data_IF_979132037795
#
_entry.id   IF_979132037795
#
_cell.length_a   1.000
_cell.length_b   1.000
_cell.length_c   1.000
_cell.angle_alpha   90.00
_cell.angle_beta   90.00
_cell.angle_gamma   90.00
#
_symmetry.space_group_name_H-M   'P 1'
#
loop_
_entity.id
_entity.type
_entity.pdbx_description
1 polymer ?
#
# COMPACT_ATOMS: atom_id res chain seq x y z
N UNK A 1 -26.04 14.21 6.02
CA UNK A 1 -26.67 13.64 5.01
C UNK A 1 -26.83 12.32 5.31
N UNK A 2 -27.80 11.60 5.24
CA UNK A 2 -29.03 10.06 5.29
C UNK A 2 -28.60 10.25 3.97
N UNK A 3 -27.64 8.89 3.87
CA UNK A 3 -27.12 8.59 2.29
C UNK A 3 -28.54 7.17 2.75
N UNK A 4 -29.50 7.22 2.08
CA UNK A 4 -30.48 6.68 1.92
C UNK A 4 -30.22 5.83 0.65
N UNK A 5 -29.61 4.64 -0.07
CA UNK A 5 -29.72 4.55 -1.49
C UNK A 5 -31.07 3.75 -1.35
N UNK A 6 -32.50 3.77 -1.10
CA UNK A 6 -33.29 3.24 -1.60
C UNK A 6 -33.46 2.67 -2.96
N UNK A 7 -33.62 1.55 -3.22
CA UNK A 7 -34.17 0.63 -4.20
C UNK A 7 -34.08 -0.82 -4.46
N UNK A 8 -32.84 -1.40 -3.28
CA UNK A 8 -33.49 -2.71 -3.25
C UNK A 8 -32.52 -3.09 -2.34
N UNK A 9 -33.23 -4.08 -1.17
CA UNK A 9 -32.77 -4.61 -0.12
C UNK A 9 -30.81 -4.85 0.12
N UNK A 10 -30.56 -4.57 -1.18
CA UNK A 10 -29.13 -4.36 -0.87
C UNK A 10 -28.61 -3.61 -0.51
N UNK A 11 -29.42 -2.35 0.12
CA UNK A 11 -28.53 -0.80 0.39
C UNK A 11 -28.19 -0.93 2.06
N UNK A 12 -28.33 -2.51 2.84
CA UNK A 12 -27.51 -3.04 3.99
C UNK A 12 -26.47 -3.59 3.85
N UNK A 13 -25.75 -3.26 3.02
CA UNK A 13 -24.29 -3.64 2.84
C UNK A 13 -23.06 -2.95 3.57
N UNK A 14 -22.71 -3.72 4.67
CA UNK A 14 -22.09 -3.20 5.51
C UNK A 14 -20.81 -2.37 4.99
N UNK A 15 -20.18 -0.95 5.55
CA UNK A 15 -19.94 -0.27 5.67
C UNK A 15 -19.14 0.64 4.13
N UNK A 16 -20.34 1.19 3.52
CA UNK A 16 -20.07 2.28 2.97
C UNK A 16 -18.54 3.56 3.13
N UNK A 17 -17.65 3.55 2.24
CA UNK A 17 -16.80 4.40 2.30
C UNK A 17 -16.17 4.96 1.00
N UNK A 18 -15.11 5.98 1.54
CA UNK A 18 -13.96 6.48 -0.01
C UNK A 18 -15.89 7.22 -0.78
N UNK A 19 -16.48 8.37 -0.18
CA UNK A 19 -17.72 8.86 -1.02
C UNK A 19 -16.65 9.77 -2.10
N UNK A 20 -17.01 9.62 -3.35
CA UNK A 20 -16.86 10.68 -4.22
C UNK A 20 -17.63 11.26 -5.27
N UNK A 21 -18.10 12.62 -5.35
CA UNK A 21 -18.86 13.22 -5.78
C UNK A 21 -18.15 14.04 -7.16
N UNK A 22 -19.59 13.70 -8.69
CA UNK A 22 -18.70 14.54 -9.78
C UNK A 22 -20.62 14.99 -10.10
N UNK A 23 -19.96 15.63 -10.91
CA UNK A 23 -20.81 16.26 -11.67
C UNK A 23 -20.80 16.50 -13.48
N UNK A 24 -21.89 15.73 -13.86
CA UNK A 24 -21.56 15.42 -15.44
C UNK A 24 -23.15 15.32 -16.32
N UNK A 25 -22.73 16.10 -17.02
CA UNK A 25 -24.61 16.05 -17.68
C UNK A 25 -25.50 16.58 -17.20
N UNK A 26 -25.42 17.62 -16.32
CA UNK A 26 -26.47 18.09 -15.40
C UNK A 26 -27.13 16.81 -14.26
N UNK A 27 -26.33 16.13 -14.22
CA UNK A 27 -26.44 14.91 -12.67
C UNK A 27 -25.64 14.88 -11.99
N UNK A 28 -25.56 15.24 -10.71
CA UNK A 28 -24.81 14.82 -9.82
C UNK A 28 -24.18 13.19 -9.66
N UNK A 29 -23.41 12.77 -9.52
CA UNK A 29 -22.82 11.00 -9.10
C UNK A 29 -22.25 11.08 -7.79
N UNK A 30 -22.88 10.05 -6.78
CA UNK A 30 -22.14 9.76 -6.03
C UNK A 30 -21.54 8.49 -5.70
N UNK A 31 -20.11 8.26 -5.88
CA UNK A 31 -19.60 6.46 -6.17
C UNK A 31 -19.01 6.45 -4.88
N UNK A 32 -18.56 5.01 -4.06
CA UNK A 32 -18.56 5.08 -2.99
C UNK A 32 -17.97 3.17 -3.12
N UNK A 33 -16.96 3.13 -2.25
CA UNK A 33 -16.50 1.49 -2.15
C UNK A 33 -17.47 1.16 -1.07
N UNK A 34 -17.83 -0.20 -1.29
CA UNK A 34 -18.57 -1.13 -0.13
C UNK A 34 -17.74 -2.75 0.00
N UNK A 35 -18.25 -3.45 1.32
CA UNK A 35 -17.82 -4.46 1.03
C UNK A 35 -16.28 -4.70 2.03
N UNK A 36 -14.96 -3.56 2.68
CA UNK A 36 -13.93 -3.31 2.78
C UNK A 36 -13.53 -3.95 1.69
N UNK A 37 -12.49 -4.29 2.23
CA UNK A 37 -10.96 -4.40 1.69
C UNK A 37 -10.48 -5.51 1.15
N UNK A 38 -11.52 -6.83 1.51
CA UNK A 38 -11.72 -8.18 0.84
C UNK A 38 -12.36 -8.79 -0.14
N UNK A 39 -12.56 -10.27 -0.23
CA UNK A 39 -12.93 -10.61 -1.02
C UNK A 39 -14.85 -9.95 -1.42
N UNK A 40 -15.38 -9.15 -1.18
CA UNK A 40 -16.75 -8.31 -0.94
C UNK A 40 -16.51 -6.97 -1.77
N UNK A 41 -15.17 -6.33 -1.34
CA UNK A 41 -14.88 -5.15 -2.50
C UNK A 41 -15.31 -5.03 -3.37
N UNK A 42 -16.06 -3.74 -3.57
CA UNK A 42 -16.93 -3.30 -4.81
C UNK A 42 -16.91 -1.65 -4.78
N UNK A 43 -17.79 -1.16 -6.19
CA UNK A 43 -17.82 0.42 -6.16
C UNK A 43 -19.20 0.01 -6.48
N UNK A 44 -19.40 0.46 -6.22
CA UNK A 44 -21.59 0.92 -5.90
C UNK A 44 -21.67 2.64 -6.42
N UNK A 45 -22.48 3.38 -7.32
CA UNK A 45 -22.53 4.54 -7.77
C UNK A 45 -24.38 4.76 -7.78
N UNK A 46 -24.45 6.21 -7.38
CA UNK A 46 -25.92 6.62 -7.10
C UNK A 46 -25.93 8.10 -7.77
N UNK A 47 -27.03 8.44 -8.29
CA UNK A 47 -27.21 10.13 -9.05
C UNK A 47 -28.32 10.51 -9.15
N UNK A 48 -28.14 12.07 -8.45
CA UNK A 48 -29.20 12.99 -8.52
C UNK A 48 -29.61 14.15 -9.03
N UNK A 49 -30.27 14.93 -10.31
CA UNK A 49 -31.00 16.14 -10.16
C UNK A 49 -30.13 17.15 -9.72
N UNK A 50 -30.19 17.12 -7.67
CA UNK A 50 -29.90 18.23 -6.90
C UNK A 50 -29.30 17.15 -5.75
N UNK A 51 -28.14 17.94 -5.61
CA UNK A 51 -27.61 17.54 -3.81
C UNK A 51 -27.98 17.58 -2.88
N UNK A 52 -29.81 18.27 -2.84
CA UNK A 52 -30.52 18.00 -1.87
C UNK A 52 -31.64 17.26 -2.04
N UNK A 53 -31.46 16.42 -2.97
CA UNK A 53 -32.40 15.18 -3.53
C UNK A 53 -32.15 13.71 -3.03
N UNK A 54 -32.73 12.94 -3.23
CA UNK A 54 -32.13 11.57 -3.10
C UNK A 54 -31.82 10.97 -4.40
N UNK A 55 -30.63 10.48 -4.15
CA UNK A 55 -29.74 9.34 -5.10
C UNK A 55 -30.59 8.41 -5.49
N UNK A 56 -30.80 8.09 -6.77
CA UNK A 56 -30.79 7.01 -7.40
C UNK A 56 -29.84 6.17 -7.30
N UNK A 57 -29.67 4.70 -7.14
CA UNK A 57 -28.57 3.95 -7.02
C UNK A 57 -28.72 3.60 -8.57
N UNK A 58 -27.63 2.97 -9.10
CA UNK A 58 -27.53 1.95 -10.36
C UNK A 58 -28.08 1.09 -10.47
N UNK A 59 -29.32 -0.08 -10.91
CA UNK A 59 -29.62 -0.61 -11.00
C UNK A 59 -28.80 -1.78 -11.45
N UNK A 60 -27.43 -1.87 -11.70
CA UNK A 60 -26.33 -2.68 -12.05
C UNK A 60 -25.51 -2.71 -10.88
N UNK A 61 -25.76 -1.88 -9.55
CA UNK A 61 -24.50 -1.93 -8.24
C UNK A 61 -24.39 -3.42 -7.86
N UNK A 62 -23.14 -3.65 -7.18
CA UNK A 62 -21.96 -3.07 -7.88
C UNK A 62 -21.73 -2.74 -9.07
N UNK A 63 -21.51 -1.80 -9.65
CA UNK A 63 -20.80 -1.24 -11.08
C UNK A 63 -19.61 -2.35 -11.02
N UNK A 64 -18.56 -2.54 -10.37
CA UNK A 64 -17.63 -3.09 -10.27
C UNK A 64 -16.73 -3.94 -8.92
N UNK A 65 -16.57 -4.77 -9.39
CA UNK A 65 -16.24 -6.00 -8.03
C UNK A 65 -15.64 -7.29 -8.99
N UNK A 66 -14.64 -8.13 -8.02
CA UNK A 66 -13.86 -9.19 -8.35
C UNK A 66 -14.28 -10.35 -7.75
N UNK A 67 -15.01 -10.35 -6.62
CA UNK A 67 -15.73 -11.18 -5.98
C UNK A 67 -16.37 -12.74 -6.28
N UNK A 68 -16.83 -12.52 -7.69
CA UNK A 68 -17.24 -13.62 -8.77
C UNK A 68 -16.30 -14.55 -9.49
N UNK A 69 -14.86 -13.95 -9.32
CA UNK A 69 -13.52 -13.99 -10.15
C UNK A 69 -12.72 -15.54 -9.98
N UNK A 70 -13.45 -15.75 -8.47
CA UNK A 70 -12.46 -16.81 -7.55
C UNK A 70 -11.18 -16.55 -7.03
N UNK A 71 -10.38 -17.51 -6.30
CA UNK A 71 -9.09 -16.94 -5.83
C UNK A 71 -7.91 -17.04 -6.30
N UNK A 72 -8.14 -17.86 -7.05
CA UNK A 72 -6.84 -17.51 -8.30
C UNK A 72 -6.87 -16.70 -9.53
N UNK A 73 -7.82 -15.96 -9.32
CA UNK A 73 -7.65 -14.78 -10.23
C UNK A 73 -7.03 -13.84 -10.07
N UNK A 74 -5.82 -13.17 -11.22
CA UNK A 74 -4.69 -12.60 -10.95
C UNK A 74 -4.96 -11.22 -10.03
N UNK A 75 -5.86 -10.60 -10.07
CA UNK A 75 -6.76 -9.45 -9.44
C UNK A 75 -7.43 -9.68 -8.77
N UNK A 76 -7.64 -9.17 -7.77
CA UNK A 76 -8.29 -9.70 -6.43
C UNK A 76 -8.62 -8.60 -5.97
N UNK A 77 -10.04 -8.46 -4.97
CA UNK A 77 -10.47 -7.53 -3.97
C UNK A 77 -10.30 -5.95 -4.21
N UNK A 78 -10.76 -5.68 -6.02
CA UNK A 78 -11.39 -4.53 -6.75
C UNK A 78 -12.47 -4.16 -5.95
N UNK A 79 -11.89 -2.64 -5.70
CA UNK A 79 -12.87 -1.53 -5.43
C UNK A 79 -12.18 -0.37 -4.72
N UNK A 80 -13.28 0.89 -4.85
CA UNK A 80 -12.71 1.74 -3.68
C UNK A 80 -12.04 2.69 -5.42
N UNK A 81 -12.94 3.02 -6.19
CA UNK A 81 -12.54 3.32 -7.51
C UNK A 81 -12.46 5.57 -7.33
N UNK A 82 -12.18 5.93 -8.46
CA UNK A 82 -12.19 7.57 -8.46
C UNK A 82 -12.09 7.62 -10.08
N UNK A 83 -13.05 8.66 -10.37
CA UNK A 83 -13.42 8.96 -11.84
C UNK A 83 -12.25 10.01 -12.13
N UNK A 84 -11.82 9.85 -13.19
CA UNK A 84 -10.92 11.11 -13.94
C UNK A 84 -11.20 10.84 -15.34
N UNK A 85 -11.34 12.19 -15.77
CA UNK A 85 -11.42 12.40 -17.27
C UNK A 85 -9.77 13.35 -17.81
N UNK A 86 -10.08 12.95 -19.01
CA UNK A 86 -8.35 13.39 -19.87
C UNK A 86 -9.26 14.55 -20.44
N UNK A 87 -7.84 15.75 -21.19
CA UNK A 87 -8.41 16.91 -21.59
C UNK A 87 -8.87 16.47 -23.25
N UNK A 88 -9.18 15.18 -23.66
CA UNK A 88 -9.91 14.68 -24.69
C UNK A 88 -11.20 14.36 -24.74
N UNK A 89 -11.67 14.24 -23.48
CA UNK A 89 -12.75 13.77 -22.93
C UNK A 89 -13.05 11.95 -22.68
N UNK A 90 -11.89 10.84 -22.71
CA UNK A 90 -11.39 9.91 -22.14
C UNK A 90 -11.81 9.68 -20.57
N UNK A 91 -12.86 9.04 -20.68
CA UNK A 91 -12.90 8.76 -18.75
C UNK A 91 -12.06 7.16 -18.27
N UNK A 92 -11.43 7.37 -17.11
CA UNK A 92 -10.84 6.25 -16.70
C UNK A 92 -11.46 6.01 -15.13
N UNK A 93 -10.87 5.38 -14.68
CA UNK A 93 -11.28 5.02 -13.27
C UNK A 93 -10.06 4.66 -12.52
N UNK A 94 -9.37 5.18 -11.44
CA UNK A 94 -8.41 4.80 -10.67
C UNK A 94 -8.42 3.93 -9.80
N UNK A 95 -8.28 2.90 -9.16
CA UNK A 95 -8.56 1.92 -8.17
C UNK A 95 -7.98 1.05 -7.29
N UNK A 96 -8.31 0.64 -6.09
CA UNK A 96 -7.23 -0.61 -5.55
C UNK A 96 -7.84 -1.67 -5.59
N UNK A 97 -6.93 -2.70 -5.87
CA UNK A 97 -6.75 -4.11 -6.05
C UNK A 97 -5.67 -5.20 -5.44
N UNK A 98 -5.91 -6.15 -5.19
CA UNK A 98 -3.93 -6.69 -4.95
C UNK A 98 -3.96 -7.77 -5.92
N UNK A 99 -2.46 -7.95 -6.17
CA UNK A 99 -2.25 -9.44 -6.78
C UNK A 99 -1.86 -10.14 -5.92
N UNK A 100 -2.22 -11.39 -5.77
CA UNK A 100 -1.70 -12.45 -4.94
C UNK A 100 -0.81 -13.29 -5.44
N UNK A 101 0.49 -13.50 -4.59
CA UNK A 101 1.82 -14.61 -4.64
C UNK A 101 1.32 -15.43 -3.84
N UNK A 102 1.18 -16.57 -4.35
CA UNK A 102 1.24 -18.28 -3.60
C UNK A 102 0.18 -17.72 -2.28
N UNK A 103 -1.01 -17.11 -2.74
CA UNK A 103 -2.31 -16.98 -2.10
C UNK A 103 -1.79 -15.61 -1.05
N UNK A 104 -0.90 -15.36 -1.09
CA UNK A 104 -0.67 -14.11 0.20
C UNK A 104 -0.21 -12.33 -1.10
N UNK A 105 -1.24 -11.59 -0.02
CA UNK A 105 -0.86 -9.99 -0.50
C UNK A 105 0.15 -9.47 0.28
N UNK A 106 1.14 -9.65 0.20
CA UNK A 106 2.14 -9.27 0.48
C UNK A 106 3.08 -8.17 0.16
N UNK A 107 2.66 -6.94 -0.87
CA UNK A 107 2.49 -5.84 -1.44
C UNK A 107 1.04 -5.31 -0.91
N UNK A 108 0.40 -5.79 -0.48
CA UNK A 108 -1.09 -4.97 -0.01
C UNK A 108 -1.74 -4.70 -0.74
N UNK A 109 -2.21 -3.94 -1.18
CA UNK A 109 -3.25 -2.67 -2.31
C UNK A 109 -2.29 -1.84 -3.30
N UNK A 110 -2.38 -2.02 -4.79
CA UNK A 110 -1.40 -1.76 -5.78
C UNK A 110 -2.71 -0.68 -6.17
N UNK A 111 -2.48 0.21 -6.94
CA UNK A 111 -3.71 1.24 -7.72
C UNK A 111 -3.36 0.59 -8.69
N UNK A 112 -4.80 0.25 -9.58
CA UNK A 112 -5.06 0.10 -10.65
C UNK A 112 -5.85 1.55 -11.64
N UNK A 113 -5.58 1.26 -13.18
CA UNK A 113 -6.38 2.54 -13.84
C UNK A 113 -6.78 1.15 -14.96
N UNK A 114 -8.69 1.51 -15.18
CA UNK A 114 -9.37 0.86 -16.22
C UNK A 114 -9.67 2.21 -16.95
N UNK A 115 -10.19 1.94 -17.94
CA UNK A 115 -11.43 2.73 -19.15
C UNK A 115 -12.62 2.49 -18.57
N UNK A 116 -12.97 3.80 -18.67
CA UNK A 116 -14.44 3.70 -18.37
C UNK A 116 -15.55 4.56 -19.64
N UNK A 117 -16.39 4.02 -19.95
CA UNK A 117 -17.48 4.85 -20.91
C UNK A 117 -18.77 4.82 -20.37
N UNK A 118 -19.60 6.10 -20.83
CA UNK A 118 -20.86 6.01 -20.56
C UNK A 118 -21.51 5.41 -21.09
N UNK A 119 -22.79 4.50 -21.02
CA UNK A 119 -23.95 3.93 -21.22
C UNK A 119 -24.96 4.60 -20.13
N UNK A 120 -26.18 5.11 -21.17
CA UNK A 120 -27.56 5.75 -20.56
C UNK A 120 -27.16 6.16 -19.27
N UNK A 121 -26.04 7.16 -19.22
CA UNK A 121 -25.94 7.82 -18.52
C UNK A 121 -25.35 7.11 -16.78
N UNK A 122 -24.71 6.44 -17.23
CA UNK A 122 -23.78 5.44 -16.01
C UNK A 122 -22.71 5.12 -16.33
N UNK A 123 -21.79 5.06 -15.41
CA UNK A 123 -20.26 4.41 -16.51
C UNK A 123 -20.18 2.71 -16.48
N UNK A 124 -19.59 2.64 -17.34
CA UNK A 124 -18.95 0.86 -17.39
C UNK A 124 -17.42 0.63 -17.53
N UNK A 125 -17.39 0.06 -16.16
CA UNK A 125 -15.96 -0.22 -16.53
C UNK A 125 -15.57 -0.67 -17.06
N UNK A 126 -14.26 -0.81 -18.33
CA UNK A 126 -13.47 -1.99 -18.75
C UNK A 126 -14.28 -2.49 -19.72
N UNK A 127 -15.27 -1.75 -20.38
CA UNK A 127 -16.13 -2.01 -21.68
C UNK A 127 -16.17 -3.36 -22.32
N UNK A 128 -16.61 -4.49 -22.31
CA UNK A 128 -16.34 -5.58 -22.76
C UNK A 128 -15.21 -6.73 -22.08
N UNK A 129 -15.11 -6.38 -21.25
CA UNK A 129 -13.58 -7.01 -20.69
C UNK A 129 -14.92 -7.01 -18.78
N UNK A 130 -15.21 -6.34 -18.08
CA UNK A 130 -15.33 -6.09 -17.22
C UNK A 130 -15.06 -6.33 -15.81
N UNK A 131 -13.19 -6.53 -15.92
CA UNK A 131 -12.80 -7.17 -15.06
C UNK A 131 -11.66 -5.70 -15.00
N UNK A 132 -10.70 -5.94 -14.08
CA UNK A 132 -9.21 -5.73 -14.35
C UNK A 132 -8.54 -6.92 -14.69
N UNK A 133 -7.39 -6.05 -15.82
CA UNK A 133 -6.00 -7.35 -16.29
C UNK A 133 -4.77 -6.49 -15.42
N UNK A 134 -3.01 -7.52 -15.85
CA UNK A 134 -2.06 -7.20 -15.16
C UNK A 134 -1.78 -5.86 -15.89
N UNK A 135 -2.39 -5.97 -17.06
CA UNK A 135 -2.26 -4.69 -17.92
C UNK A 135 -3.21 -4.51 -19.21
N UNK A 136 -3.05 -3.36 -19.41
CA UNK A 136 -4.34 -2.79 -20.33
C UNK A 136 -3.61 -1.79 -21.04
N UNK A 137 -4.31 -1.49 -22.25
CA UNK A 137 -3.65 -0.65 -23.19
C UNK A 137 -5.05 0.67 -23.30
N UNK A 138 -4.36 2.00 -23.13
CA UNK A 138 -5.10 2.89 -23.04
C UNK A 138 -4.46 3.95 -24.20
N UNK A 139 -5.39 4.57 -25.00
CA UNK A 139 -5.46 5.48 -25.58
C UNK A 139 -4.64 6.83 -25.20
N UNK A 140 -3.93 6.83 -23.76
CA UNK A 140 -3.20 7.69 -23.42
C UNK A 140 -1.84 7.87 -24.86
N UNK A 141 -1.60 8.68 -24.88
CA UNK A 141 -0.04 9.14 -25.30
C UNK A 141 1.38 8.56 -24.55
N UNK A 142 2.28 8.14 -25.42
CA UNK A 142 3.61 7.51 -24.55
C UNK A 142 4.10 8.56 -23.86
N UNK A 143 4.04 8.41 -22.33
CA UNK A 143 4.91 9.76 -21.60
C UNK A 143 6.51 8.96 -21.19
N UNK A 144 7.53 9.63 -22.01
CA UNK A 144 8.82 8.67 -21.25
C UNK A 144 8.97 9.99 -19.97
N UNK A 145 9.44 9.20 -19.33
CA UNK A 145 9.43 9.40 -17.83
C UNK A 145 11.09 9.87 -18.12
N UNK A 146 11.41 11.00 -18.05
CA UNK A 146 12.89 12.21 -18.03
C UNK A 146 13.44 11.16 -16.74
N UNK A 147 13.09 10.26 -16.26
CA UNK A 147 13.95 9.77 -15.01
C UNK A 147 14.20 8.29 -15.52
N UNK A 148 15.15 7.83 -15.80
CA UNK A 148 15.53 6.27 -15.92
C UNK A 148 15.05 5.62 -14.52
N UNK A 149 14.00 4.93 -14.86
CA UNK A 149 13.51 3.53 -13.82
C UNK A 149 14.87 2.50 -13.37
N UNK A 150 15.75 3.07 -12.72
CA UNK A 150 16.95 2.17 -12.63
C UNK A 150 15.97 0.84 -11.37
N UNK A 151 16.28 -0.43 -12.18
CA UNK A 151 15.81 -1.49 -11.17
C UNK A 151 16.41 -1.33 -9.65
N UNK A 152 17.45 -0.67 -9.52
CA UNK A 152 18.11 -0.75 -8.41
C UNK A 152 17.84 0.71 -7.76
N UNK A 153 17.12 1.00 -6.18
CA UNK A 153 17.56 2.11 -5.84
C UNK A 153 17.73 1.97 -4.79
N UNK A 154 18.93 3.37 -4.94
CA UNK A 154 20.13 3.60 -3.81
C UNK A 154 20.07 4.68 -3.31
N UNK A 155 20.85 4.77 -2.07
CA UNK A 155 20.69 6.09 -1.17
C UNK A 155 22.10 6.10 -0.53
N UNK A 156 22.85 7.38 -1.10
CA UNK A 156 23.79 7.60 -0.64
C UNK A 156 24.28 8.35 0.52
N UNK A 157 23.15 8.97 0.81
CA UNK A 157 23.10 10.13 2.30
C UNK A 157 24.32 10.56 2.63
N UNK A 158 24.26 11.57 1.23
CA UNK A 158 25.24 12.48 0.92
C UNK A 158 24.41 13.95 0.89
N UNK A 159 23.14 13.89 0.64
CA UNK A 159 22.20 15.29 1.03
C UNK A 159 21.69 15.29 2.46
N UNK A 160 21.81 17.02 2.73
CA UNK A 160 21.75 17.59 3.91
C UNK A 160 20.33 17.04 4.47
N UNK A 161 19.16 16.55 3.64
CA UNK A 161 17.62 16.05 4.07
C UNK A 161 17.36 14.77 3.78
N UNK A 162 16.93 13.54 4.78
CA UNK A 162 16.79 12.25 4.46
C UNK A 162 15.85 12.08 3.30
N UNK A 163 16.50 11.29 2.44
CA UNK A 163 15.40 10.92 1.49
C UNK A 163 13.84 10.72 2.03
N UNK A 164 13.22 11.08 1.09
CA UNK A 164 11.44 11.16 1.09
C UNK A 164 11.15 9.31 0.97
N UNK A 165 11.53 9.13 0.51
CA UNK A 165 11.21 7.17 0.05
C UNK A 165 11.48 6.60 1.53
N UNK A 166 12.03 7.07 2.64
CA UNK A 166 12.54 6.59 3.78
C UNK A 166 11.40 6.80 4.96
N UNK A 167 10.74 5.48 5.25
CA UNK A 167 9.42 5.47 6.30
C UNK A 167 10.56 5.29 7.65
N UNK A 168 9.45 6.13 8.48
CA UNK A 168 9.57 5.44 9.86
C UNK A 168 8.68 4.89 10.43
N UNK A 169 8.93 4.28 11.69
CA UNK A 169 7.47 3.97 12.44
C UNK A 169 7.04 4.38 13.24
N UNK A 170 5.59 4.91 13.00
CA UNK A 170 4.91 6.24 13.64
C UNK A 170 5.56 7.50 13.05
N UNK A 171 6.08 7.68 14.29
CA UNK A 171 6.06 9.23 13.36
C UNK A 171 7.93 9.26 13.76
N UNK A 172 8.44 9.88 12.63
CA UNK A 172 9.89 10.21 12.63
C UNK A 172 10.41 10.99 14.12
N UNK A 173 11.57 10.79 14.71
CA UNK A 173 12.21 11.77 15.40
C UNK A 173 13.54 12.04 14.96
N UNK A 174 13.42 13.61 14.75
CA UNK A 174 14.56 14.17 13.91
C UNK A 174 16.04 14.15 15.13
N UNK A 175 15.75 13.89 15.90
CA UNK A 175 17.23 14.07 17.28
C UNK A 175 17.50 12.67 17.31
N UNK A 176 17.11 11.58 16.38
CA UNK A 176 17.44 10.09 16.83
C UNK A 176 18.31 9.49 15.65
N UNK A 177 18.04 10.77 14.64
CA UNK A 177 18.85 10.56 14.03
C UNK A 177 20.11 11.74 13.34
N UNK A 178 21.36 11.79 12.08
CA UNK A 178 22.26 12.63 11.71
C UNK A 178 22.57 12.11 10.29
N UNK A 179 22.86 13.08 9.40
CA UNK A 179 23.01 13.01 8.09
C UNK A 179 24.38 13.94 8.20
N UNK A 180 24.76 14.59 9.17
CA UNK A 180 25.90 15.43 9.73
C UNK A 180 27.23 15.21 9.97
N UNK A 181 26.59 14.41 11.21
CA UNK A 181 27.74 13.96 12.10
C UNK A 181 28.64 12.86 11.37
N UNK A 182 28.33 12.30 10.42
CA UNK A 182 29.38 11.67 9.48
C UNK A 182 28.94 11.54 7.95
N UNK A 183 29.41 12.64 7.39
CA UNK A 183 29.50 12.72 5.85
C UNK A 183 29.57 11.34 5.11
N UNK A 184 28.23 11.26 4.19
CA UNK A 184 27.56 10.07 3.65
C UNK A 184 27.18 8.64 4.25
N UNK A 185 26.65 9.12 5.66
CA UNK A 185 26.06 8.40 6.14
C UNK A 185 24.95 8.81 7.45
N UNK A 186 23.80 7.80 7.07
CA UNK A 186 23.25 7.93 8.01
C UNK A 186 23.05 7.28 9.41
N UNK A 187 23.78 8.48 10.25
CA UNK A 187 24.07 7.95 11.78
C UNK A 187 22.38 8.20 12.04
N UNK A 188 22.69 6.76 12.94
CA UNK A 188 20.80 6.37 13.47
C UNK A 188 21.19 6.23 15.28
N UNK A 189 20.73 6.95 16.07
CA UNK A 189 20.86 6.49 17.64
C UNK A 189 20.37 5.56 18.06
N UNK A 190 20.73 5.08 18.65
CA UNK A 190 20.03 3.86 19.56
C UNK A 190 19.02 4.46 20.72
N UNK A 191 17.74 3.58 20.39
CA UNK A 191 16.79 3.55 21.17
C UNK A 191 16.64 2.66 22.33
N UNK A 192 15.61 2.60 22.98
CA UNK A 192 15.01 1.54 23.91
C UNK A 192 13.85 0.60 23.21
N UNK A 193 13.22 1.55 22.56
CA UNK A 193 12.18 0.90 21.92
C UNK A 193 11.95 0.05 20.89
N UNK A 194 11.39 -1.45 21.16
CA UNK A 194 11.81 -2.56 19.96
C UNK A 194 11.05 -2.49 19.40
N UNK A 195 11.14 -3.10 17.73
CA UNK A 195 10.22 -3.37 16.55
C UNK A 195 9.09 -4.69 16.89
N UNK A 196 9.19 -4.53 17.95
CA UNK A 196 7.86 -5.88 18.75
C UNK A 196 6.69 -5.29 19.18
N UNK A 197 7.09 -3.68 19.77
CA UNK A 197 5.98 -2.75 20.16
C UNK A 197 5.43 -2.32 19.15
N UNK A 198 4.34 -1.64 19.36
CA UNK A 198 3.88 -0.55 18.49
C UNK A 198 3.95 1.20 19.05
N UNK A 199 5.48 1.46 18.65
CA UNK A 199 6.00 2.61 19.34
C UNK A 199 7.02 3.51 18.10
N UNK A 200 7.61 4.22 18.53
CA UNK A 200 8.42 4.85 17.43
C UNK A 200 9.80 4.14 17.43
N UNK A 201 10.36 2.83 17.40
CA UNK A 201 11.37 2.37 17.32
C UNK A 201 12.19 3.36 16.37
N UNK A 202 13.71 2.75 16.29
CA UNK A 202 14.67 3.49 15.15
C UNK A 202 14.76 2.53 14.54
N UNK A 203 13.91 2.75 13.10
CA UNK A 203 13.86 2.21 11.91
C UNK A 203 13.37 3.37 11.25
N UNK A 204 14.60 3.23 9.54
CA UNK A 204 14.46 3.49 8.35
C UNK A 204 14.18 2.63 7.68
N UNK A 205 13.38 2.43 6.61
CA UNK A 205 12.76 1.72 5.57
C UNK A 205 12.25 1.94 4.48
N UNK A 206 12.62 1.24 3.55
CA UNK A 206 11.69 1.41 2.13
C UNK A 206 10.60 0.54 1.45
N UNK A 207 9.59 0.90 1.26
CA UNK A 207 8.73 -0.17 1.09
C UNK A 207 9.00 -1.24 -0.07
N UNK A 208 8.59 -2.21 0.11
CA UNK A 208 8.57 -3.37 -0.55
C UNK A 208 7.64 -2.83 -2.08
N UNK A 209 8.29 -3.23 -3.23
CA UNK A 209 7.20 -2.87 -4.17
C UNK A 209 7.26 -3.91 -5.26
N UNK A 210 7.98 -5.19 -4.87
CA UNK A 210 8.47 -6.67 -6.03
C UNK A 210 8.21 -7.68 -4.89
N UNK A 211 7.60 -8.87 -5.21
CA UNK A 211 7.66 -9.93 -4.44
C UNK A 211 8.99 -10.14 -4.39
N UNK A 212 10.02 -10.45 -5.65
CA UNK A 212 11.35 -10.57 -5.99
C UNK A 212 12.15 -9.72 -5.31
N UNK A 213 12.93 -9.55 -4.33
CA UNK A 213 13.64 -8.26 -4.38
C UNK A 213 15.34 -8.34 -3.58
N UNK A 214 16.04 -7.48 -3.67
CA UNK A 214 17.21 -7.87 -2.83
C UNK A 214 17.29 -6.69 -1.96
N UNK A 215 17.75 -6.79 -0.64
CA UNK A 215 17.90 -5.62 -0.21
C UNK A 215 19.33 -5.62 0.71
N UNK A 216 20.30 -4.43 0.64
CA UNK A 216 21.77 -4.71 0.82
C UNK A 216 21.87 -3.14 2.00
N UNK A 217 22.29 -3.29 2.87
CA UNK A 217 22.82 -2.03 3.56
C UNK A 217 24.17 -2.53 4.09
N UNK A 218 25.25 -1.06 3.98
CA UNK A 218 26.44 -1.26 4.62
C UNK A 218 26.41 -0.52 5.71
N UNK A 219 26.45 -1.10 6.88
CA UNK A 219 26.92 -0.72 8.33
C UNK A 219 27.66 -0.79 9.23
N UNK A 220 28.12 0.05 10.05
CA UNK A 220 29.54 0.24 10.80
C UNK A 220 28.04 0.64 11.88
N UNK A 221 28.63 -0.84 13.17
CA UNK A 221 28.00 -1.02 14.27
C UNK A 221 29.22 -1.49 15.13
N UNK A 222 28.98 -0.88 16.29
CA UNK A 222 29.95 -1.23 17.38
C UNK A 222 29.42 -1.45 18.46
N UNK A 223 28.90 -2.47 19.01
CA UNK A 223 27.93 -2.30 19.97
C UNK A 223 28.86 -2.32 21.49
N UNK A 224 28.57 -1.57 22.34
CA UNK A 224 28.81 -1.21 23.76
C UNK A 224 28.61 -2.58 24.93
N UNK A 225 27.56 -2.79 24.74
CA UNK A 225 26.71 -3.30 25.67
C UNK A 225 25.88 -4.37 25.25
N UNK A 226 25.74 -5.78 25.67
CA UNK A 226 25.34 -6.89 25.62
C UNK A 226 23.33 -6.70 25.07
N UNK A 227 22.97 -5.61 25.19
CA UNK A 227 21.51 -5.33 25.07
C UNK A 227 21.60 -4.23 23.44
N UNK A 228 22.96 -3.01 22.55
CA UNK A 228 22.82 -3.16 21.79
C UNK A 228 22.46 -4.22 20.69
N UNK A 229 21.74 -3.56 20.02
CA UNK A 229 21.89 -4.20 18.56
C UNK A 229 21.22 -3.38 17.40
N UNK A 230 21.87 -4.01 16.06
CA UNK A 230 21.78 -3.24 14.97
C UNK A 230 21.41 -3.89 13.78
N UNK A 231 20.96 -3.68 12.40
CA UNK A 231 20.56 -4.79 11.45
C UNK A 231 19.81 -4.01 10.25
N UNK A 232 19.39 -5.21 9.62
CA UNK A 232 18.27 -5.26 8.52
C UNK A 232 16.95 -6.21 9.26
N UNK A 233 15.66 -5.59 8.69
CA UNK A 233 14.63 -5.76 8.53
C UNK A 233 13.37 -5.87 7.57
N UNK A 234 13.00 -7.18 7.38
CA UNK A 234 11.76 -7.26 6.27
C UNK A 234 10.34 -7.23 7.82
N UNK A 235 10.22 -6.03 7.54
CA UNK A 235 8.93 -5.48 8.28
C UNK A 235 7.86 -5.65 8.34
N UNK A 236 6.69 -6.30 8.43
CA UNK A 236 5.80 -6.06 8.04
C UNK A 236 4.60 -5.37 9.38
N UNK A 237 4.56 -5.68 10.47
CA UNK A 237 4.54 -5.06 11.42
C UNK A 237 4.84 -5.47 12.86
N UNK A 238 4.57 -4.82 14.07
CA UNK A 238 5.25 -4.96 15.00
C UNK A 238 5.35 -6.79 15.94
N UNK A 239 4.14 -7.41 15.52
CA UNK A 239 4.17 -8.55 15.28
C UNK A 239 4.77 -9.93 14.37
N UNK A 240 4.62 -9.52 13.30
CA UNK A 240 5.29 -9.75 12.49
C UNK A 240 6.20 -9.27 11.37
N UNK A 241 7.69 -10.00 11.68
CA UNK A 241 9.08 -9.14 10.79
C UNK A 241 10.25 -10.65 10.78
N UNK A 242 11.19 -10.05 9.79
CA UNK A 242 12.48 -10.82 9.91
C UNK A 242 13.44 -10.05 10.09
N UNK A 243 14.42 -10.08 10.82
CA UNK A 243 15.56 -9.65 10.91
C UNK A 243 16.89 -10.37 10.92
N UNK A 244 17.85 -9.39 10.50
CA UNK A 244 19.30 -10.32 10.45
C UNK A 244 19.98 -9.19 11.53
N UNK A 245 20.85 -9.10 12.46
CA UNK A 245 21.40 -8.31 13.22
C UNK A 245 22.81 -8.48 13.76
N UNK A 246 23.33 -7.75 14.22
CA UNK A 246 24.45 -7.87 15.05
C UNK A 246 24.10 -7.27 16.68
N UNK A 247 24.20 -8.08 17.53
CA UNK A 247 24.39 -7.92 19.05
C UNK A 247 25.50 -8.19 19.74
N UNK A 248 25.33 -7.75 21.05
CA UNK A 248 26.50 -8.62 22.14
C UNK A 248 27.52 -7.27 22.43
N UNK A 249 28.40 -7.35 23.44
CA UNK A 249 29.14 -6.44 23.75
C UNK A 249 30.48 -6.76 22.93
N UNK A 250 31.60 -6.04 22.83
CA UNK A 250 32.62 -6.06 22.34
C UNK A 250 33.66 -7.23 22.38
N UNK A 251 33.36 -8.12 23.47
CA UNK A 251 34.24 -8.93 23.55
C UNK A 251 33.03 -10.49 22.69
N UNK A 252 31.80 -9.77 22.71
CA UNK A 252 31.04 -11.50 21.85
C UNK A 252 30.03 -11.13 21.17
N UNK A 253 30.28 -10.39 19.65
CA UNK A 253 29.66 -10.33 18.81
C UNK A 253 28.66 -11.52 18.03
N UNK A 254 27.41 -11.37 18.23
CA UNK A 254 26.85 -12.47 17.49
C UNK A 254 26.12 -11.78 16.45
N UNK A 255 25.85 -12.76 15.16
CA UNK A 255 25.15 -12.14 14.03
C UNK A 255 23.67 -13.25 14.53
N UNK A 256 22.51 -12.55 14.57
CA UNK A 256 21.61 -13.18 14.77
C UNK A 256 20.30 -13.05 13.43
N UNK A 257 20.09 -13.69 13.46
CA UNK A 257 18.47 -14.05 11.73
C UNK A 257 17.14 -14.01 13.11
N UNK A 258 16.29 -13.36 12.87
CA UNK A 258 14.87 -13.50 14.04
C UNK A 258 13.78 -13.63 13.17
N UNK A 259 13.24 -14.59 13.06
CA UNK A 259 12.03 -14.70 12.37
C UNK A 259 10.92 -14.24 14.07
N UNK A 260 10.18 -13.35 14.25
CA UNK A 260 8.83 -12.67 15.41
C UNK A 260 7.80 -13.31 14.30
N UNK A 261 6.95 -14.02 15.18
CA UNK A 261 5.78 -14.20 13.80
C UNK A 261 4.63 -14.50 15.33
N UNK A 262 3.75 -13.95 15.29
CA UNK A 262 2.68 -13.81 16.45
C UNK A 262 1.93 -15.27 16.26
N UNK A 263 1.23 -15.63 14.81
CA UNK A 263 0.48 -16.32 15.27
C UNK A 263 0.63 -17.92 15.90
N UNK A 264 1.64 -18.02 16.83
CA UNK A 264 1.58 -19.38 17.67
C UNK A 264 2.86 -18.81 18.86
N UNK A 265 3.10 -18.10 19.09
CA UNK A 265 3.84 -17.19 20.12
C UNK A 265 5.61 -18.46 20.05
N UNK A 266 5.91 -17.99 18.52
CA UNK A 266 7.14 -19.23 18.04
C UNK A 266 7.68 -17.87 17.30
N UNK A 267 9.04 -17.65 18.44
CA UNK A 267 10.51 -16.94 17.84
C UNK A 267 11.45 -17.43 17.11
N UNK A 268 11.69 -17.98 15.79
CA UNK A 268 12.70 -18.62 15.69
C UNK A 268 13.99 -18.30 15.55
N UNK A 269 14.39 -18.50 16.23
CA UNK A 269 15.72 -17.81 16.27
C UNK A 269 17.69 -18.65 15.95
N UNK A 270 17.72 -18.28 14.90
CA UNK A 270 19.21 -18.44 14.51
C UNK A 270 20.39 -17.74 14.94
N UNK A 271 21.13 -18.41 15.39
CA UNK A 271 22.22 -17.68 15.83
C UNK A 271 23.49 -18.06 15.42
N UNK A 272 24.69 -17.42 14.66
CA UNK A 272 26.41 -18.09 14.53
C UNK A 272 26.86 -17.24 15.04
N UNK A 273 28.14 -17.17 15.53
CA UNK A 273 29.43 -16.61 15.86
C UNK A 273 29.74 -15.34 14.97
N UNK A 274 29.45 -14.43 14.83
CA UNK A 274 30.19 -14.02 14.08
C UNK A 274 32.04 -14.04 14.69
N UNK A 275 32.73 -14.22 13.46
CA UNK A 275 33.96 -14.53 13.35
C UNK A 275 34.68 -12.88 13.37
#
# INVERSE_FOLDING_TARGET
IRLSLVGSEMCIRDRPEGPHLYKKDGWYYLMIAEGGTGPEHSISIARSRSLREWFCGCKRNPIFTHRNLGRDYPVIYAGHGDLVDDADGNWYVVMLASRPCEGHCSIGRETFLAKVEWEDGWPVINPGIGHLTEKTELPIGEYRLEREVTHADFIAFDQKKIDDRLLSLQRRDENAYSLIERKGFLRMHLKKQKLTEKTDAQYFGLRQKDYDFTFSACMEFDAERENEQAGIVCYQNHANHLSMRICGGKEKRKLQVIAHITENDTCLLYTSDAA
#
